data_IF_924205849743
#
_entry.id   IF_924205849743
#
_cell.length_a   1.000
_cell.length_b   1.000
_cell.length_c   1.000
_cell.angle_alpha   90.00
_cell.angle_beta   90.00
_cell.angle_gamma   90.00
#
_symmetry.space_group_name_H-M   'P 1'
#
loop_
_entity.id
_entity.type
_entity.pdbx_description
1 polymer ?
#
# COMPACT_ATOMS: atom_id res chain seq x y z
N UNK A 1 4.44 11.54 12.25
CA UNK A 1 4.01 10.64 10.70
C UNK A 1 2.87 11.18 9.57
N UNK A 2 3.16 11.77 8.21
CA UNK A 2 2.46 12.00 7.82
C UNK A 2 2.26 10.79 6.53
N UNK A 3 1.14 9.84 6.78
CA UNK A 3 0.07 9.51 6.31
C UNK A 3 -0.87 9.75 5.01
N UNK A 4 -1.30 11.12 5.46
CA UNK A 4 -2.62 11.65 4.73
C UNK A 4 -2.57 11.60 2.85
N UNK A 5 -3.05 10.67 2.38
CA UNK A 5 -2.84 10.24 0.75
C UNK A 5 -4.31 9.22 0.71
N UNK A 6 -5.21 9.37 -0.17
CA UNK A 6 -6.16 7.93 -0.49
C UNK A 6 -5.23 7.17 -1.36
N UNK A 7 -4.96 6.22 -0.92
CA UNK A 7 -4.04 5.31 -1.31
C UNK A 7 -4.33 3.97 -2.39
N UNK A 8 -5.66 4.10 -2.81
CA UNK A 8 -6.14 2.73 -3.51
C UNK A 8 -6.44 3.48 -5.20
N UNK A 9 -6.15 2.82 -6.22
CA UNK A 9 -6.23 3.36 -7.19
C UNK A 9 -7.95 3.45 -7.79
N UNK A 10 -8.56 3.03 -7.32
CA UNK A 10 -10.42 3.67 -7.54
C UNK A 10 -10.33 5.12 -6.89
N UNK A 11 -9.76 5.12 -5.23
CA UNK A 11 -10.17 6.05 -4.83
C UNK A 11 -9.13 7.65 -4.92
N UNK A 12 -7.66 7.32 -5.55
CA UNK A 12 -7.02 8.56 -5.72
C UNK A 12 -7.10 8.93 -7.55
N UNK A 13 -7.61 8.08 -8.03
CA UNK A 13 -8.24 8.70 -9.24
C UNK A 13 -9.82 9.28 -9.32
N UNK A 14 -10.71 8.79 -8.07
CA UNK A 14 -11.66 9.51 -8.02
C UNK A 14 -11.55 10.84 -8.29
N UNK A 15 -10.73 11.51 -7.24
CA UNK A 15 -10.96 13.28 -7.85
C UNK A 15 -9.42 13.38 -7.57
N UNK A 16 -8.67 13.40 -8.71
CA UNK A 16 -7.14 13.12 -9.48
C UNK A 16 -6.76 14.39 -8.81
N UNK A 17 -7.46 16.10 -8.63
CA UNK A 17 -6.80 17.64 -8.16
C UNK A 17 -6.67 17.35 -6.76
N UNK A 18 -7.54 16.77 -6.23
CA UNK A 18 -7.31 16.69 -4.87
C UNK A 18 -6.47 15.82 -4.34
N UNK A 19 -6.15 14.45 -4.92
CA UNK A 19 -4.81 13.78 -4.64
C UNK A 19 -4.16 14.67 -4.71
N UNK A 20 -3.44 15.23 -6.15
CA UNK A 20 -2.52 16.06 -6.32
C UNK A 20 -2.24 17.00 -4.98
N UNK A 21 -3.61 17.86 -4.62
CA UNK A 21 -3.30 19.18 -3.82
C UNK A 21 -2.88 18.34 -2.41
N UNK A 22 -3.00 17.66 -2.05
CA UNK A 22 -3.06 16.36 -1.01
C UNK A 22 -1.91 16.21 -0.95
N UNK A 23 -1.10 15.54 -1.47
CA UNK A 23 0.62 15.31 -1.66
C UNK A 23 0.99 16.66 -1.44
N UNK A 24 0.81 17.45 -2.69
CA UNK A 24 1.72 18.51 -2.51
C UNK A 24 1.68 19.89 -1.50
N UNK A 25 0.62 20.19 -1.60
CA UNK A 25 0.05 21.31 -0.24
C UNK A 25 0.37 20.59 1.19
N UNK A 26 -0.86 19.24 1.23
CA UNK A 26 -0.22 19.33 2.70
C UNK A 26 0.82 18.67 3.21
N UNK A 27 1.94 18.18 2.34
CA UNK A 27 3.74 18.19 2.23
C UNK A 27 3.85 19.49 2.86
N UNK A 28 3.83 20.30 1.85
CA UNK A 28 4.36 21.49 2.57
C UNK A 28 3.94 22.40 3.45
N UNK A 29 2.76 21.56 4.33
CA UNK A 29 2.09 22.59 4.96
C UNK A 29 2.89 21.45 6.49
N UNK A 30 2.83 20.22 6.45
CA UNK A 30 3.45 18.94 6.93
C UNK A 30 4.75 19.60 7.65
N UNK A 31 5.41 20.09 6.82
CA UNK A 31 7.48 20.54 6.70
C UNK A 31 7.10 21.53 7.14
N UNK A 32 6.36 23.02 6.61
CA UNK A 32 6.54 24.04 7.39
C UNK A 32 6.01 24.15 8.60
N UNK A 33 5.40 23.17 9.53
CA UNK A 33 4.69 23.05 10.95
C UNK A 33 6.46 22.58 11.28
N UNK A 34 6.83 21.41 10.66
CA UNK A 34 7.77 20.70 11.16
C UNK A 34 9.22 21.58 11.39
N UNK A 35 9.71 22.24 10.34
CA UNK A 35 10.33 23.34 10.70
C UNK A 35 10.14 24.47 12.19
N UNK A 36 8.91 25.15 11.50
CA UNK A 36 8.30 25.74 12.91
C UNK A 36 8.74 25.45 14.27
N UNK A 37 8.37 23.62 14.68
CA UNK A 37 8.19 23.36 15.81
C UNK A 37 9.58 22.37 15.83
N UNK A 38 10.55 22.23 15.27
CA UNK A 38 11.86 21.03 14.97
C UNK A 38 11.76 19.83 15.21
N UNK A 39 10.06 19.50 15.02
CA UNK A 39 9.90 18.21 14.59
C UNK A 39 10.24 17.64 14.17
N UNK A 40 10.57 16.48 14.05
CA UNK A 40 11.18 15.23 13.11
C UNK A 40 9.81 14.30 12.35
N UNK A 41 9.95 14.34 10.80
CA UNK A 41 8.57 14.29 10.20
C UNK A 41 9.28 13.37 9.04
N UNK A 42 8.06 12.23 9.33
CA UNK A 42 8.19 11.16 8.69
C UNK A 42 7.31 10.83 7.41
N UNK A 43 7.80 10.58 5.67
CA UNK A 43 6.93 11.09 4.94
C UNK A 43 6.50 9.69 4.23
N UNK A 44 5.59 9.00 4.41
CA UNK A 44 4.81 7.43 3.72
C UNK A 44 5.11 7.53 2.46
N UNK A 45 6.15 7.46 1.68
CA UNK A 45 6.01 7.42 0.13
C UNK A 45 5.41 6.29 -0.25
N UNK A 46 5.95 5.28 -1.75
CA UNK A 46 5.24 4.54 -1.90
C UNK A 46 6.28 3.83 -2.96
N UNK A 47 6.43 2.27 -3.45
CA UNK A 47 7.02 1.80 -4.32
C UNK A 47 6.50 2.43 -5.87
N UNK A 48 5.64 2.97 -5.75
CA UNK A 48 4.55 3.46 -7.33
C UNK A 48 5.96 5.01 -7.87
N UNK A 49 6.75 5.54 -6.67
CA UNK A 49 7.45 6.07 -7.50
C UNK A 49 8.64 5.51 -8.62
N UNK A 50 8.51 4.43 -8.69
CA UNK A 50 9.47 3.69 -9.47
C UNK A 50 8.59 3.20 -11.02
N UNK A 51 7.27 3.58 -10.67
CA UNK A 51 6.67 3.44 -12.09
C UNK A 51 5.72 2.04 -12.65
N UNK A 52 6.55 1.85 -13.83
CA UNK A 52 6.82 0.47 -14.56
C UNK A 52 7.85 0.19 -14.69
N UNK A 53 9.12 -0.32 -13.92
CA UNK A 53 10.16 -0.60 -13.53
C UNK A 53 10.59 -1.37 -14.76
N UNK A 54 11.94 -0.70 -14.69
CA UNK A 54 13.06 -2.07 -16.04
C UNK A 54 14.26 -2.30 -15.41
N UNK A 55 13.89 -2.20 -13.89
CA UNK A 55 15.13 -2.90 -13.04
C UNK A 55 14.41 -3.55 -11.90
N UNK A 56 14.91 -4.78 -11.75
CA UNK A 56 14.08 -5.76 -10.89
C UNK A 56 15.61 -6.48 -10.06
N UNK A 57 15.16 -6.35 -8.60
CA UNK A 57 14.53 -5.75 -7.98
C UNK A 57 14.84 -4.72 -7.31
N UNK A 58 13.44 -3.36 -7.08
CA UNK A 58 13.78 -2.23 -7.15
C UNK A 58 14.74 -1.60 -5.87
N UNK A 59 15.61 -1.19 -6.24
CA UNK A 59 16.78 -0.48 -5.30
C UNK A 59 15.88 1.25 -4.63
N UNK A 60 16.64 1.46 -3.93
CA UNK A 60 16.80 3.36 -3.90
C UNK A 60 16.92 3.89 -4.70
N UNK A 61 18.07 3.49 -4.95
CA UNK A 61 18.74 4.35 -6.62
C UNK A 61 18.46 4.35 -7.70
N UNK A 62 17.62 3.70 -7.98
CA UNK A 62 16.38 3.31 -9.56
C UNK A 62 15.29 5.02 -9.23
N UNK A 63 15.47 5.42 -10.20
CA UNK A 63 14.67 7.03 -10.39
C UNK A 63 13.68 6.71 -10.70
N UNK A 64 13.35 5.43 -11.03
CA UNK A 64 11.52 4.82 -11.44
C UNK A 64 11.43 5.23 -12.88
N UNK A 65 10.64 4.92 -13.90
CA UNK A 65 10.23 4.77 -14.78
C UNK A 65 8.40 5.49 -14.71
N UNK A 66 8.15 6.24 -14.75
CA UNK A 66 7.32 7.01 -14.50
C UNK A 66 6.26 7.65 -15.79
N UNK A 67 5.42 7.33 -16.22
CA UNK A 67 4.33 8.42 -17.07
C UNK A 67 3.84 9.76 -16.44
N UNK A 68 4.91 11.40 -16.95
CA UNK A 68 3.57 11.92 -15.85
C UNK A 68 2.82 13.03 -15.73
N UNK A 69 1.46 12.21 -17.06
CA UNK A 69 0.58 12.62 -17.84
C UNK A 69 -0.26 11.49 -17.56
N UNK A 70 -0.20 10.44 -17.67
CA UNK A 70 -0.95 9.12 -17.12
C UNK A 70 -2.52 8.88 -16.28
N UNK A 71 -3.19 8.64 -15.55
CA UNK A 71 -4.10 8.42 -15.34
C UNK A 71 -3.79 8.26 -13.37
N UNK A 72 -2.70 7.77 -13.59
CA UNK A 72 -2.30 7.46 -12.51
C UNK A 72 -1.13 8.43 -11.71
N UNK A 73 -1.11 9.32 -12.42
CA UNK A 73 0.80 10.34 -12.25
C UNK A 73 -0.14 11.69 -11.28
N UNK A 74 -1.49 11.36 -10.99
CA UNK A 74 -1.89 12.42 -9.60
C UNK A 74 -1.53 11.85 -8.41
N UNK A 75 -1.21 10.45 -8.37
CA UNK A 75 -0.98 9.97 -6.94
C UNK A 75 0.96 9.82 -7.37
N UNK A 76 1.24 9.50 -8.15
CA UNK A 76 2.79 8.95 -8.73
C UNK A 76 3.59 10.15 -8.18
N UNK A 77 3.11 11.41 -9.42
CA UNK A 77 4.18 12.13 -9.22
C UNK A 77 3.85 13.16 -8.21
N UNK A 78 2.56 13.22 -7.53
CA UNK A 78 2.58 13.45 -6.32
C UNK A 78 3.36 13.17 -5.29
N UNK A 79 3.39 11.83 -5.16
CA UNK A 79 4.83 11.29 -3.86
C UNK A 79 5.89 11.50 -4.12
N UNK A 80 6.26 11.41 -5.67
CA UNK A 80 7.82 11.85 -6.29
C UNK A 80 7.80 13.22 -5.76
N UNK A 81 7.32 14.27 -5.97
CA UNK A 81 7.10 15.41 -5.67
C UNK A 81 7.23 15.94 -4.12
N UNK A 82 6.97 14.94 -3.40
CA UNK A 82 6.20 15.28 -1.98
C UNK A 82 7.81 14.30 -1.45
N UNK A 83 8.48 13.74 -2.01
CA UNK A 83 10.09 13.16 -1.80
C UNK A 83 10.80 14.16 -2.16
N UNK A 84 10.83 15.48 -3.06
CA UNK A 84 11.66 16.15 -3.58
C UNK A 84 11.38 17.14 -2.42
N UNK A 85 10.37 17.34 -1.82
CA UNK A 85 10.39 18.35 -0.71
C UNK A 85 10.72 18.37 0.60
N UNK A 86 10.41 17.08 0.91
CA UNK A 86 11.15 16.58 2.22
C UNK A 86 12.56 16.44 2.29
N UNK A 87 13.83 16.16 1.21
CA UNK A 87 14.97 16.58 0.88
C UNK A 87 15.24 18.10 0.60
N UNK A 88 14.49 18.91 0.21
CA UNK A 88 14.85 20.18 -0.12
C UNK A 88 15.13 20.71 1.14
N UNK A 89 13.67 20.77 2.30
CA UNK A 89 13.45 21.02 3.24
C UNK A 89 15.05 20.87 4.48
N UNK A 90 15.48 19.34 4.57
CA UNK A 90 16.81 18.88 4.85
C UNK A 90 17.41 19.63 4.71
N UNK A 91 17.80 19.79 2.89
CA UNK A 91 18.59 20.47 2.82
C UNK A 91 19.01 22.32 2.86
N UNK A 92 18.11 22.76 2.71
CA UNK A 92 17.49 24.05 2.69
C UNK A 92 17.26 24.64 4.10
N UNK A 93 16.66 23.88 5.65
CA UNK A 93 16.79 23.92 6.69
C UNK A 93 16.43 23.52 7.86
N UNK A 94 17.67 22.59 7.12
CA UNK A 94 18.15 21.43 8.48
C UNK A 94 16.47 20.48 8.84
N UNK A 95 15.10 20.55 8.35
CA UNK A 95 14.27 19.80 8.80
C UNK A 95 14.54 18.08 9.08
N UNK A 96 14.30 17.58 9.96
CA UNK A 96 15.09 16.33 10.16
C UNK A 96 13.85 15.15 9.42
N UNK A 97 14.45 15.03 8.35
CA UNK A 97 13.11 14.28 7.50
C UNK A 97 13.61 12.86 7.11
N UNK A 98 12.47 11.70 7.28
CA UNK A 98 12.42 10.60 7.17
C UNK A 98 11.56 10.45 6.08
N UNK A 99 11.76 8.79 5.01
CA UNK A 99 11.08 8.89 3.75
C UNK A 99 11.13 7.41 3.57
N UNK A 100 10.04 6.60 3.80
CA UNK A 100 9.63 5.25 3.21
C UNK A 100 8.70 5.18 2.49
N UNK A 101 9.73 4.40 1.79
CA UNK A 101 9.18 3.66 -0.17
C UNK A 101 8.45 2.98 0.27
N UNK A 102 6.72 2.45 0.49
CA UNK A 102 6.16 1.46 0.98
C UNK A 102 5.44 0.79 -0.19
N UNK A 103 5.63 -0.92 0.07
CA UNK A 103 5.37 -1.47 -1.00
C UNK A 103 3.64 -2.14 -0.47
N UNK A 104 3.30 -2.88 -1.24
CA UNK A 104 1.84 -3.35 -1.06
C UNK A 104 2.51 -3.93 0.36
N UNK A 105 0.91 -3.57 1.33
CA UNK A 105 0.74 -3.77 2.43
C UNK A 105 -0.70 -3.96 2.91
N UNK A 106 -1.04 -5.13 3.75
CA UNK A 106 -2.23 -5.78 3.78
C UNK A 106 -2.17 -5.99 5.34
N UNK A 107 -3.47 -6.26 5.95
CA UNK A 107 -4.04 -6.17 7.45
C UNK A 107 -5.44 -5.87 7.54
N UNK A 108 -6.18 -6.01 8.79
CA UNK A 108 -6.81 -5.82 9.46
C UNK A 108 -7.47 -4.33 9.02
N UNK A 109 -8.66 -3.96 9.05
CA UNK A 109 -9.19 -2.37 8.73
C UNK A 109 -9.19 -2.15 7.23
N UNK A 110 -8.32 -2.99 6.27
CA UNK A 110 -8.72 -2.44 4.84
C UNK A 110 -10.21 -2.65 4.49
N UNK A 111 -10.44 -0.95 3.80
CA UNK A 111 -11.94 -0.95 3.60
C UNK A 111 -12.13 -2.60 2.58
N UNK A 112 -13.08 -2.79 2.19
CA UNK A 112 -13.82 -3.89 1.42
C UNK A 112 -14.10 -3.69 0.43
N UNK A 113 -14.37 -2.21 -0.53
CA UNK A 113 -14.21 -1.86 -1.35
C UNK A 113 -12.71 -1.21 -1.89
N UNK A 114 -11.72 -1.65 -1.34
CA UNK A 114 -10.37 -1.36 -1.21
C UNK A 114 -9.70 -1.53 -2.96
N UNK A 115 -10.60 -1.89 -3.30
CA UNK A 115 -10.12 -2.45 -5.08
C UNK A 115 -8.99 -3.43 -5.15
N UNK A 116 -7.63 -3.23 -3.93
CA UNK A 116 -6.77 -4.53 -4.15
C UNK A 116 -7.21 -5.48 -4.08
N UNK A 117 -5.95 -6.87 -4.47
CA UNK A 117 -5.95 -7.95 -5.03
C UNK A 117 -6.31 -8.90 -3.55
N UNK A 118 -5.74 -8.55 -2.57
CA UNK A 118 -6.00 -9.29 -1.37
C UNK A 118 -7.44 -9.08 -0.69
N UNK A 119 -8.09 -7.44 -0.91
CA UNK A 119 -9.29 -7.42 -0.39
C UNK A 119 -10.32 -7.69 -1.51
N UNK A 120 -10.37 -8.22 -2.74
CA UNK A 120 -11.20 -8.21 -3.62
C UNK A 120 -11.14 -10.04 -3.43
N UNK A 121 -10.28 -10.71 -3.34
CA UNK A 121 -10.58 -12.09 -2.91
C UNK A 121 -10.88 -12.60 -1.23
N UNK A 122 -10.74 -11.94 -0.56
CA UNK A 122 -11.05 -12.47 0.89
C UNK A 122 -12.94 -11.63 0.74
N UNK A 123 -13.07 -10.58 0.41
CA UNK A 123 -14.51 -10.05 -0.14
C UNK A 123 -14.95 -11.08 -0.87
N UNK A 124 -14.84 -11.31 -2.36
CA UNK A 124 -15.75 -12.57 -3.50
C UNK A 124 -15.67 -14.19 -2.30
N UNK A 125 -14.47 -14.66 -2.19
CA UNK A 125 -14.98 -15.47 -1.25
C UNK A 125 -16.13 -15.84 0.00
N UNK A 126 -15.98 -14.53 0.90
CA UNK A 126 -16.76 -14.45 2.43
C UNK A 126 -18.05 -14.13 1.55
N UNK A 127 -18.69 -13.56 0.24
CA UNK A 127 -19.58 -13.46 -0.19
C UNK A 127 -19.90 -14.82 -1.08
N UNK A 128 -19.19 -15.79 -1.19
CA UNK A 128 -19.46 -17.01 -2.32
C UNK A 128 -19.09 -16.60 -3.24
N UNK A 129 -18.68 -15.72 -4.30
CA UNK A 129 -18.02 -15.23 -5.58
C UNK A 129 -17.47 -15.59 -6.37
N UNK A 130 -16.85 -16.06 -7.07
CA UNK A 130 -15.64 -16.35 -8.34
C UNK A 130 -14.61 -15.31 -8.07
N UNK A 131 -13.80 -15.96 -7.13
CA UNK A 131 -12.19 -15.10 -7.40
C UNK A 131 -11.45 -14.33 -8.54
N UNK A 132 -11.59 -13.36 -9.02
CA UNK A 132 -10.98 -12.89 -10.44
C UNK A 132 -9.72 -12.39 -10.86
N UNK A 133 -8.81 -13.82 -11.30
CA UNK A 133 -8.08 -12.99 -11.69
C UNK A 133 -7.66 -12.56 -12.86
N UNK A 134 -6.99 -11.27 -12.88
CA UNK A 134 -6.56 -10.48 -14.64
C UNK A 134 -5.19 -11.48 -15.44
N UNK A 135 -5.45 -11.63 -16.50
CA UNK A 135 -4.75 -12.77 -16.85
C UNK A 135 -4.70 -14.05 -16.69
N UNK A 136 -3.42 -14.56 -16.52
CA UNK A 136 -3.27 -16.39 -16.20
C UNK A 136 -3.29 -16.67 -14.85
N UNK A 137 -2.82 -15.26 -13.81
CA UNK A 137 -2.49 -15.24 -12.56
C UNK A 137 -1.20 -16.02 -12.24
N UNK A 138 0.00 -15.87 -13.36
CA UNK A 138 1.37 -16.07 -12.85
C UNK A 138 2.35 -14.70 -12.46
N UNK A 139 1.56 -13.72 -12.44
CA UNK A 139 1.95 -12.42 -12.00
C UNK A 139 2.82 -12.57 -10.73
N UNK A 140 3.14 -12.39 -10.48
CA UNK A 140 4.04 -11.93 -8.76
C UNK A 140 3.91 -10.87 -8.04
N UNK A 141 3.42 -10.93 -6.92
CA UNK A 141 3.35 -9.48 -6.26
C UNK A 141 3.98 -10.15 -4.16
N UNK A 142 4.75 -8.98 -4.11
CA UNK A 142 5.30 -9.07 -2.76
C UNK A 142 4.25 -8.37 -1.86
N UNK A 143 4.12 -8.69 -0.49
CA UNK A 143 3.17 -8.22 0.46
C UNK A 143 3.41 -8.29 1.82
N UNK A 144 3.36 -6.73 2.51
CA UNK A 144 3.85 -6.89 3.69
C UNK A 144 2.75 -6.59 4.57
N UNK A 145 2.93 -7.59 5.78
CA UNK A 145 1.81 -7.56 6.71
C UNK A 145 1.71 -6.25 7.52
N UNK A 146 1.02 -5.68 7.63
CA UNK A 146 1.04 -4.40 8.64
C UNK A 146 1.56 -3.90 9.70
N UNK A 147 1.79 -5.00 10.89
CA UNK A 147 2.36 -5.27 11.75
C UNK A 147 4.02 -4.81 11.73
N UNK A 148 4.67 -5.58 10.71
CA UNK A 148 5.89 -5.37 9.90
C UNK A 148 6.34 -4.31 9.55
N UNK A 149 5.16 -3.53 8.72
CA UNK A 149 5.12 -2.27 8.44
C UNK A 149 5.15 -1.24 9.37
N UNK A 150 4.11 -1.57 10.16
CA UNK A 150 4.66 0.12 11.47
C UNK A 150 5.96 -0.65 11.99
N UNK A 151 6.33 -1.48 12.15
CA UNK A 151 7.84 -1.80 13.03
C UNK A 151 8.80 -1.26 12.14
N UNK A 152 8.53 -1.22 11.21
CA UNK A 152 9.87 -0.58 9.69
C UNK A 152 9.32 0.61 10.38
N UNK A 153 8.62 1.30 10.01
CA UNK A 153 8.34 3.18 10.17
C UNK A 153 8.59 3.52 11.55
N UNK A 154 8.67 2.72 12.99
CA UNK A 154 8.52 3.26 14.04
C UNK A 154 10.55 2.98 13.86
N UNK A 155 10.87 1.55 13.27
CA UNK A 155 12.50 2.03 13.57
C UNK A 155 12.68 3.31 12.62
N UNK A 156 12.28 3.29 11.09
CA UNK A 156 12.98 4.71 10.61
C UNK A 156 13.09 6.15 11.35
N UNK A 157 11.74 6.37 11.46
CA UNK A 157 11.92 7.45 13.07
C UNK A 157 12.33 7.40 13.29
N UNK A 158 12.83 6.59 14.08
CA UNK A 158 13.68 6.74 15.81
C UNK A 158 15.18 6.37 14.92
N UNK A 159 15.37 6.29 13.96
CA UNK A 159 16.80 6.03 13.04
C UNK A 159 17.80 7.59 12.96
N UNK A 160 18.76 7.36 13.73
CA UNK A 160 19.59 8.94 13.83
C UNK A 160 20.14 9.07 12.51
N UNK A 161 20.61 10.45 11.89
CA UNK A 161 21.17 10.86 10.60
C UNK A 161 20.76 9.97 9.55
N UNK A 162 19.66 9.53 9.15
CA UNK A 162 19.07 8.50 7.66
C UNK A 162 17.95 9.80 7.35
N UNK A 163 18.40 10.15 6.12
CA UNK A 163 17.28 11.47 5.50
C UNK A 163 17.21 10.36 4.38
N UNK A 164 17.91 9.90 3.32
CA UNK A 164 17.48 9.18 2.42
C UNK A 164 16.13 8.49 2.55
N UNK A 165 15.76 7.79 1.12
CA UNK A 165 14.82 6.38 1.07
C UNK A 165 15.03 5.60 1.92
N UNK A 166 13.97 4.60 2.40
CA UNK A 166 14.13 3.16 2.75
C UNK A 166 12.83 2.43 2.31
N UNK A 167 13.30 1.37 1.59
CA UNK A 167 11.92 0.62 0.89
C UNK A 167 11.71 -0.30 2.17
N UNK A 168 10.59 -0.48 2.39
CA UNK A 168 9.74 -0.99 3.69
C UNK A 168 8.70 -2.03 2.79
N UNK A 169 8.69 -3.20 2.70
CA UNK A 169 8.32 -4.24 1.89
C UNK A 169 8.83 -5.51 2.46
N UNK A 170 8.07 -6.55 1.39
CA UNK A 170 8.27 -7.96 2.05
C UNK A 170 9.30 -8.34 0.33
N UNK A 171 10.58 -9.13 0.59
CA UNK A 171 11.23 -9.89 -0.90
C UNK A 171 9.92 -10.72 -1.29
N UNK A 172 9.43 -11.74 -0.37
CA UNK A 172 9.03 -12.80 -1.02
C UNK A 172 7.82 -12.79 -1.56
N UNK A 173 7.80 -12.83 -2.95
CA UNK A 173 6.73 -12.89 -3.87
C UNK A 173 5.94 -14.23 -4.11
N UNK A 174 5.03 -14.22 -4.24
CA UNK A 174 3.44 -15.03 -4.53
C UNK A 174 2.94 -14.81 -6.04
N UNK A 175 2.45 -15.38 -6.63
CA UNK A 175 1.37 -15.40 -7.97
C UNK A 175 0.11 -15.26 -7.19
N UNK A 176 -0.52 -14.36 -8.04
CA UNK A 176 -1.97 -14.23 -7.71
C UNK A 176 -2.65 -15.21 -7.39
N UNK A 177 -2.53 -16.11 -8.55
CA UNK A 177 -3.01 -17.62 -8.39
C UNK A 177 -2.95 -17.94 -7.08
N UNK A 178 -1.39 -18.34 -6.41
CA UNK A 178 -0.79 -18.93 -5.23
C UNK A 178 -1.96 -18.20 -4.09
N UNK A 179 -2.10 -16.64 -4.35
CA UNK A 179 -3.03 -15.81 -3.24
C UNK A 179 -4.35 -16.25 -3.16
N UNK A 180 -4.94 -16.44 -4.88
CA UNK A 180 -6.36 -16.73 -4.62
C UNK A 180 -6.61 -18.04 -4.12
N UNK A 181 -5.35 -19.12 -4.02
CA UNK A 181 -5.66 -20.63 -3.68
C UNK A 181 -5.50 -20.40 -1.94
N UNK A 182 -4.75 -20.12 -1.77
CA UNK A 182 -4.56 -19.47 -0.30
C UNK A 182 -5.78 -18.80 1.01
N UNK A 183 -6.00 -17.83 -0.07
CA UNK A 183 -7.63 -16.95 0.65
C UNK A 183 -8.63 -18.04 0.31
N UNK A 184 -8.49 -19.04 -0.34
CA UNK A 184 -10.18 -19.61 -0.58
C UNK A 184 -9.94 -20.99 0.64
N UNK A 185 -8.75 -21.26 0.58
CA UNK A 185 -8.68 -22.24 1.33
C UNK A 185 -8.41 -21.92 3.41
N UNK A 186 -7.98 -20.79 3.42
CA UNK A 186 -8.07 -20.01 5.10
C UNK A 186 -9.58 -20.12 5.07
N UNK A 187 -10.54 -19.59 3.80
CA UNK A 187 -11.96 -19.56 3.99
C UNK A 187 -12.64 -20.82 4.25
N UNK A 188 -11.90 -21.73 3.95
CA UNK A 188 -12.93 -23.09 3.71
C UNK A 188 -13.69 -22.91 2.75
N UNK A 189 -13.56 -22.17 2.09
CA UNK A 189 -14.11 -22.32 0.35
C UNK A 189 -13.49 -23.03 -0.75
N UNK A 190 -14.62 -23.15 -1.99
CA UNK A 190 -13.98 -23.54 -3.07
C UNK A 190 -13.43 -22.64 -3.98
N UNK A 191 -12.22 -22.70 -4.06
CA UNK A 191 -11.46 -22.01 -4.98
C UNK A 191 -11.73 -21.45 -6.25
N UNK A 192 -13.23 -21.34 -6.81
CA UNK A 192 -13.61 -20.87 -7.68
C UNK A 192 -13.56 -19.80 -8.61
N UNK A 193 -12.56 -19.85 -9.58
CA UNK A 193 -11.82 -18.77 -10.31
C UNK A 193 -12.24 -18.55 -11.53
N UNK A 194 -12.38 -17.10 -12.11
CA UNK A 194 -12.23 -16.59 -12.91
C UNK A 194 -11.61 -15.59 -13.58
N UNK A 195 -11.03 -15.90 -14.94
CA UNK A 195 -10.18 -15.51 -15.72
C UNK A 195 -10.93 -14.06 -16.49
N UNK A 196 -10.22 -12.69 -16.10
CA UNK A 196 -10.37 -11.94 -16.86
C UNK A 196 -8.83 -10.68 -17.81
N UNK A 197 -9.25 -10.04 -18.39
CA UNK A 197 -8.50 -9.67 -19.20
C UNK A 197 -7.35 -8.77 -18.37
N UNK A 198 -6.31 -8.48 -18.74
CA UNK A 198 -5.41 -7.58 -17.74
C UNK A 198 -5.74 -6.30 -17.70
N UNK A 199 -5.57 -5.15 -17.09
CA UNK A 199 -6.25 -3.90 -17.00
C UNK A 199 -4.99 -3.28 -17.95
N UNK A 200 -4.99 -2.31 -18.33
CA UNK A 200 -3.87 -1.22 -19.09
C UNK A 200 -3.14 -0.73 -18.06
N UNK A 201 -1.59 -0.92 -18.31
CA UNK A 201 -0.57 0.06 -17.29
C UNK A 201 -0.65 -0.07 -16.07
N UNK A 202 -1.29 -2.06 -15.61
CA UNK A 202 -0.54 -2.44 -14.20
C UNK A 202 0.84 -3.08 -14.22
N UNK A 203 1.59 -2.50 -13.49
CA UNK A 203 2.47 -3.34 -13.54
C UNK A 203 3.32 -4.65 -13.60
N UNK A 204 4.04 -5.51 -14.16
CA UNK A 204 3.96 -6.71 -14.48
C UNK A 204 4.64 -7.24 -12.89
N UNK A 205 5.66 -6.87 -12.63
CA UNK A 205 6.35 -6.83 -11.94
C UNK A 205 6.93 -6.45 -10.34
N UNK A 206 7.08 -6.35 -9.08
CA UNK A 206 7.10 -5.34 -8.38
C UNK A 206 8.12 -6.30 -7.18
N UNK A 207 9.24 -5.95 -6.84
CA UNK A 207 9.69 -6.54 -5.31
C UNK A 207 10.53 -5.48 -5.06
N UNK A 208 10.44 -5.69 -3.36
CA UNK A 208 11.42 -4.31 -3.21
C UNK A 208 12.92 -5.61 -2.40
N UNK A 209 13.65 -4.48 -2.86
CA UNK A 209 15.33 -4.83 -2.49
C UNK A 209 14.88 -3.67 -0.79
N UNK A 210 15.21 -4.69 0.36
CA UNK A 210 15.10 -4.17 1.18
C UNK A 210 16.49 -4.62 2.28
N UNK A 211 18.00 -4.63 1.34
CA UNK A 211 19.11 -4.45 2.10
C UNK A 211 19.76 -3.59 2.93
N UNK A 212 19.39 -2.30 2.11
CA UNK A 212 19.37 -1.10 2.79
C UNK A 212 18.42 -0.92 4.55
N UNK A 213 17.12 -1.56 4.44
CA UNK A 213 16.31 -1.28 5.65
C UNK A 213 16.99 -2.26 6.73
N UNK A 214 17.80 -3.34 5.78
CA UNK A 214 18.34 -4.72 6.82
C UNK A 214 19.62 -3.92 7.81
N UNK A 215 20.13 -2.80 7.25
CA UNK A 215 21.61 -2.50 7.25
C UNK A 215 21.40 -1.11 8.35
N UNK A 216 20.23 -0.42 7.74
CA UNK A 216 20.24 0.61 8.76
C UNK A 216 19.34 0.61 9.62
N UNK A 217 18.38 -0.06 9.63
CA UNK A 217 16.96 -0.54 10.50
C UNK A 217 17.24 -1.56 11.60
N UNK A 218 17.60 -2.59 11.04
CA UNK A 218 17.86 -4.34 11.57
C UNK A 218 16.61 -4.74 11.71
N UNK A 219 15.97 -4.30 10.36
CA UNK A 219 15.10 -4.72 9.88
C UNK A 219 14.32 -5.80 8.90
N UNK A 220 13.47 -6.70 8.83
CA UNK A 220 13.00 -7.37 8.05
C UNK A 220 11.75 -7.74 8.29
N UNK A 221 10.85 -8.46 7.65
CA UNK A 221 9.25 -8.82 7.62
C UNK A 221 9.54 -10.31 8.51
N UNK A 222 8.84 -10.40 9.15
CA UNK A 222 9.03 -11.51 9.90
C UNK A 222 7.15 -12.47 10.01
N UNK A 223 6.70 -11.89 9.45
CA UNK A 223 4.83 -12.04 9.19
C UNK A 223 4.83 -13.25 8.15
N UNK A 224 4.69 -14.39 8.28
CA UNK A 224 4.10 -15.05 6.82
C UNK A 224 3.04 -14.36 6.11
N UNK A 225 2.78 -14.79 5.16
CA UNK A 225 1.61 -14.16 4.17
C UNK A 225 0.24 -15.31 4.79
N UNK A 226 -0.03 -16.53 5.04
CA UNK A 226 -0.70 -17.09 5.63
C UNK A 226 -1.53 -16.83 6.89
N UNK A 227 -0.82 -16.53 7.92
CA UNK A 227 -0.96 -16.05 9.25
C UNK A 227 -1.46 -14.34 8.74
N UNK A 228 -0.43 -13.82 8.10
CA UNK A 228 -1.53 -12.08 8.38
C UNK A 228 -2.39 -12.52 7.56
N UNK A 229 -3.27 -13.61 6.72
CA UNK A 229 -3.94 -13.47 5.84
C UNK A 229 -5.30 -14.03 6.34
N UNK A 230 -5.19 -15.02 7.87
CA UNK A 230 -5.97 -15.56 8.63
C UNK A 230 -6.19 -14.37 9.60
N UNK A 231 -5.63 -13.56 9.85
CA UNK A 231 -5.86 -12.34 10.78
C UNK A 231 -6.72 -10.86 9.75
N UNK A 232 -6.32 -11.19 8.65
CA UNK A 232 -7.36 -9.84 7.82
C UNK A 232 -8.35 -10.98 7.50
N UNK A 233 -8.12 -11.99 7.42
CA UNK A 233 -10.17 -12.55 6.69
C UNK A 233 -11.07 -12.21 7.84
N UNK A 234 -10.63 -12.66 9.53
CA UNK A 234 -10.70 -13.24 10.91
C UNK A 234 -11.79 -11.14 10.57
N UNK A 235 -11.02 -10.64 10.54
CA UNK A 235 -11.51 -9.05 10.46
C UNK A 235 -12.48 -8.47 9.67
N UNK A 236 -12.31 -9.39 8.43
CA UNK A 236 -13.45 -8.61 6.99
C UNK A 236 -14.45 -9.53 7.44
N UNK A 237 -14.24 -10.61 8.18
CA UNK A 237 -15.35 -11.86 8.58
C UNK A 237 -16.26 -11.24 9.65
N UNK A 238 -15.67 -10.79 10.92
CA UNK A 238 -16.51 -10.03 11.79
C UNK A 238 -17.09 -9.09 11.50
N UNK A 239 -16.53 -7.90 11.07
CA UNK A 239 -17.21 -6.40 9.72
C UNK A 239 -18.87 -6.95 9.42
N UNK A 240 -18.48 -7.61 8.57
CA UNK A 240 -19.70 -8.59 7.64
C UNK A 240 -20.61 -8.87 8.61
N UNK A 241 -20.20 -9.56 9.60
CA UNK A 241 -21.49 -9.67 10.72
C UNK A 241 -21.79 -8.67 11.14
N UNK A 242 -21.54 -7.36 11.64
CA UNK A 242 -22.37 -6.40 11.95
C UNK A 242 -23.16 -5.39 10.56
N UNK A 243 -22.65 -5.25 9.75
CA UNK A 243 -23.62 -5.23 8.56
C UNK A 243 -24.90 -5.62 8.11
N UNK A 244 -24.99 -6.42 8.75
CA UNK A 244 -26.42 -7.68 8.52
C UNK A 244 -27.40 -6.29 9.05
N UNK A 245 -28.88 -6.16 8.62
CA UNK A 245 -29.83 -5.36 7.93
C UNK A 245 -29.99 -4.97 9.15
N UNK A 246 -30.36 -3.53 9.89
CA UNK A 246 -31.11 -3.06 10.56
C UNK A 246 -32.72 -3.80 9.95
N UNK A 247 -33.36 -4.37 10.88
CA UNK A 247 -34.78 -4.64 10.77
C UNK A 247 -35.61 -3.93 11.05
N UNK A 248 -36.03 -3.46 9.81
CA UNK A 248 -37.15 -2.20 9.58
C UNK A 248 -38.24 -2.00 10.35
N UNK A 249 -38.05 -1.72 11.60
CA UNK A 249 -39.48 -1.47 12.36
C UNK A 249 -40.55 -0.65 12.12
N UNK A 250 -41.02 -0.93 10.51
CA UNK A 250 -42.25 0.06 10.15
C UNK A 250 -42.52 -0.62 8.78
N UNK A 251 -43.53 -1.53 8.90
CA UNK A 251 -45.08 -1.13 9.10
C UNK A 251 -45.89 -2.03 9.25
N UNK A 252 -46.49 -2.80 10.12
CA UNK A 252 -47.89 -3.12 10.50
C UNK A 252 -48.58 -2.68 11.32
N UNK A 253 -49.80 -2.16 10.90
CA UNK A 253 -51.12 -1.35 11.38
C UNK A 253 -50.72 -0.34 10.02
N UNK A 254 -51.85 0.58 9.81
CA UNK A 254 -53.39 0.34 9.90
C UNK A 254 -53.81 0.45 7.91
#
# INVERSE_FOLDING_TARGET
YNLACPASPIHYQYNPVKTVKTNVMGALNMLGLAKRVRARILQASTSEVYGDPLEHPQTEKYWGNVNPIGLRSCYDEGKRVAETLMMDYHRQNGVDTRIARIFNTYGPRMLENDGRVVSNFIVQTLNGLPLTIYGDGQQTRSFCYVDDLVDGLVRLMNAENLHEPVNLGNPGEFTIEELALEVARLCGADARIKHEPLPLDDPRQRQPDIARAREVLSWSPSVKLSDGLKLTIADFAARKKQTTPIANPASGAA
#
